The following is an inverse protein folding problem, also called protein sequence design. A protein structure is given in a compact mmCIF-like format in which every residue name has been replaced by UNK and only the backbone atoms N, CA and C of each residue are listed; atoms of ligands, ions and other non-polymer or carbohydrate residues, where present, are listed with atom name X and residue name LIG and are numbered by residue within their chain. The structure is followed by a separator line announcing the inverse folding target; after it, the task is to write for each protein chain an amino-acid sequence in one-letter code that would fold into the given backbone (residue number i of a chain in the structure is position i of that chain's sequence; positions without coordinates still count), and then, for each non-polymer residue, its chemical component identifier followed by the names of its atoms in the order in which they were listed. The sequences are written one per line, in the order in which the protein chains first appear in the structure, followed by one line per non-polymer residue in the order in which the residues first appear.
data_IF_197143131369
#
_entry.id   IF_197143131369
#
_cell.length_a   1.000
_cell.length_b   1.000
_cell.length_c   1.000
_cell.angle_alpha   90.00
_cell.angle_beta   90.00
_cell.angle_gamma   90.00
#
_symmetry.space_group_name_H-M   'P 1'
#
loop_
_entity.id
_entity.type
_entity.pdbx_description
1 polymer ?
#
# COMPACT_ATOMS: atom_id res chain seq x y z
N UNK A 1 16.12 4.64 7.25
CA UNK A 1 15.48 4.27 5.43
C UNK A 1 16.70 3.31 5.25
N UNK A 2 18.00 3.41 5.20
CA UNK A 2 18.74 2.26 4.23
C UNK A 2 18.59 0.85 4.57
N UNK A 3 18.36 0.56 6.43
CA UNK A 3 18.20 -0.50 6.75
C UNK A 3 16.90 -1.04 6.85
N UNK A 4 15.27 0.39 6.30
CA UNK A 4 13.90 -0.53 6.09
C UNK A 4 13.68 -0.95 4.59
N UNK A 5 14.91 0.13 3.74
CA UNK A 5 15.01 -0.75 2.15
C UNK A 5 15.87 -2.39 2.08
N UNK A 6 16.91 -1.93 2.83
CA UNK A 6 17.71 -3.43 2.89
C UNK A 6 16.76 -5.06 3.50
N UNK A 7 16.42 -4.24 4.41
CA UNK A 7 14.54 -5.29 4.73
C UNK A 7 14.14 -6.02 3.72
N UNK A 8 13.63 -4.43 3.25
CA UNK A 8 12.35 -5.25 1.92
C UNK A 8 12.80 -5.46 0.91
N UNK A 9 13.67 -5.56 0.38
CA UNK A 9 15.19 -6.37 -0.72
C UNK A 9 15.12 -7.73 -0.73
N UNK A 10 15.76 -8.14 1.10
CA UNK A 10 15.86 -9.31 1.47
C UNK A 10 14.21 -9.82 1.77
N UNK A 11 13.46 -9.61 1.83
CA UNK A 11 12.19 -9.86 2.08
C UNK A 11 11.83 -10.26 0.82
N UNK A 12 11.55 -9.73 -0.48
CA UNK A 12 11.00 -9.97 -1.85
C UNK A 12 12.41 -10.90 -2.29
N UNK A 13 13.49 -11.08 -2.19
CA UNK A 13 13.81 -12.35 -2.33
C UNK A 13 13.86 -13.96 -1.70
N UNK A 14 13.36 -13.76 -0.71
CA UNK A 14 13.14 -14.92 0.21
C UNK A 14 12.20 -15.31 -0.05
N UNK A 15 10.95 -14.25 -0.38
CA UNK A 15 9.14 -14.79 -0.60
C UNK A 15 8.80 -14.93 -1.90
N UNK A 16 9.76 -14.31 -2.85
CA UNK A 16 8.93 -14.42 -4.63
C UNK A 16 10.39 -14.45 -5.21
N UNK A 17 11.66 -14.56 -4.97
CA UNK A 17 12.51 -14.99 -5.70
C UNK A 17 12.85 -13.65 -6.58
N UNK A 18 12.63 -12.16 -5.64
CA UNK A 18 12.83 -11.27 -6.90
C UNK A 18 13.59 -10.45 -5.92
N UNK A 19 14.88 -9.50 -6.53
CA UNK A 19 15.38 -8.35 -5.72
C UNK A 19 15.52 -7.20 -6.55
N UNK A 20 15.15 -6.05 -5.26
CA UNK A 20 15.31 -4.82 -6.41
C UNK A 20 16.61 -4.57 -7.13
N UNK A 21 16.46 -3.84 -8.43
CA UNK A 21 17.56 -3.09 -9.08
C UNK A 21 17.61 -1.85 -8.17
N UNK A 22 18.78 -1.01 -8.26
CA UNK A 22 19.11 -0.01 -7.95
C UNK A 22 18.85 1.36 -8.56
N UNK A 23 17.85 1.13 -9.58
CA UNK A 23 16.90 2.20 -10.13
C UNK A 23 15.70 2.20 -9.24
N UNK A 24 15.16 1.04 -8.39
CA UNK A 24 14.01 1.10 -8.05
C UNK A 24 14.00 1.58 -6.66
N UNK A 25 15.36 1.26 -6.35
CA UNK A 25 15.72 2.05 -4.76
C UNK A 25 16.28 3.56 -4.87
N UNK A 26 16.23 3.55 -5.97
CA UNK A 26 16.37 5.32 -5.86
C UNK A 26 15.10 5.80 -5.96
N UNK A 27 13.86 5.12 -6.84
CA UNK A 27 12.54 5.34 -6.84
C UNK A 27 12.11 5.60 -5.68
N UNK A 28 12.08 4.35 -4.72
CA UNK A 28 11.75 4.21 -3.21
C UNK A 28 12.10 5.40 -2.53
N UNK A 29 13.59 5.81 -2.26
CA UNK A 29 13.50 7.02 -2.36
C UNK A 29 13.10 8.13 -2.19
N UNK A 30 12.66 8.72 -3.78
CA UNK A 30 11.76 9.50 -4.52
C UNK A 30 10.39 9.57 -3.89
N UNK A 31 9.72 8.42 -3.73
CA UNK A 31 8.70 8.61 -3.11
C UNK A 31 8.29 8.71 -1.84
N UNK A 32 9.10 8.11 -1.09
CA UNK A 32 9.34 8.36 0.37
C UNK A 32 9.41 10.10 0.73
N UNK A 33 10.13 10.58 0.16
CA UNK A 33 9.99 12.11 -0.14
C UNK A 33 8.76 13.10 -0.75
N UNK A 34 7.92 12.37 -1.08
CA UNK A 34 6.98 12.97 -1.50
C UNK A 34 7.01 13.74 -3.17
N UNK A 35 7.71 12.65 -3.71
CA UNK A 35 8.28 13.29 -4.93
C UNK A 35 7.90 12.67 -6.23
N UNK A 36 7.49 12.95 -7.18
CA UNK A 36 7.44 11.76 -8.15
C UNK A 36 8.06 11.22 -8.90
N UNK A 37 8.24 9.94 -9.25
CA UNK A 37 9.11 9.01 -9.72
C UNK A 37 8.30 8.60 -11.08
N UNK A 38 9.05 8.86 -12.12
CA UNK A 38 8.92 8.65 -13.70
C UNK A 38 9.41 7.13 -13.45
N UNK A 39 9.02 6.43 -13.64
CA UNK A 39 10.03 5.02 -14.39
C UNK A 39 9.10 4.21 -15.76
N UNK A 40 10.12 3.53 -16.30
CA UNK A 40 9.56 3.42 -17.77
C UNK A 40 8.81 2.07 -17.66
N UNK A 41 7.85 1.82 -18.28
CA UNK A 41 7.33 0.33 -18.36
C UNK A 41 8.50 -0.78 -18.45
N UNK A 42 7.46 -2.05 -17.38
CA UNK A 42 8.82 -3.07 -17.63
C UNK A 42 10.12 -2.67 -15.99
N UNK A 43 10.02 -1.41 -15.58
CA UNK A 43 11.27 -1.27 -14.45
C UNK A 43 10.64 -2.03 -13.09
N UNK A 44 9.47 -2.15 -13.21
CA UNK A 44 9.11 -3.10 -11.66
C UNK A 44 8.88 -2.33 -10.83
N UNK A 45 7.92 -1.14 -11.21
CA UNK A 45 7.27 0.37 -10.33
C UNK A 45 6.19 -0.73 -9.25
N UNK A 46 5.03 -1.78 -9.27
CA UNK A 46 4.49 -2.33 -8.37
C UNK A 46 6.07 -2.94 -7.22
N UNK A 47 7.04 -3.69 -7.52
CA UNK A 47 7.82 -4.07 -6.72
C UNK A 47 8.93 -2.91 -5.84
N UNK A 48 8.80 -1.50 -6.67
CA UNK A 48 9.45 -0.16 -6.13
C UNK A 48 8.54 0.19 -4.60
N UNK A 49 7.57 0.33 -5.25
CA UNK A 49 6.06 0.52 -4.56
C UNK A 49 6.53 0.18 -2.47
N UNK A 50 7.11 -0.71 -2.71
CA UNK A 50 6.96 -1.58 -1.39
C UNK A 50 8.08 -1.27 -0.18
N UNK A 51 8.75 -0.36 -0.95
CA UNK A 51 10.36 0.01 -0.54
C UNK A 51 9.39 1.38 0.24
N UNK A 52 8.83 2.29 -0.04
CA UNK A 52 8.30 3.53 0.25
C UNK A 52 7.10 2.98 1.47
N UNK A 53 6.25 2.13 1.04
CA UNK A 53 5.10 1.87 1.57
C UNK A 53 5.30 0.75 2.78
N UNK A 54 6.34 0.05 3.16
CA UNK A 54 7.43 -0.53 4.20
C UNK A 54 7.73 0.73 5.32
N UNK A 55 8.24 2.05 4.64
CA UNK A 55 9.08 2.59 5.93
C UNK A 55 8.09 3.61 6.24
N UNK A 56 7.10 3.86 5.23
CA UNK A 56 6.07 4.82 6.04
C UNK A 56 4.64 4.10 6.82
N UNK A 57 4.92 2.39 6.51
CA UNK A 57 3.90 1.83 7.49
C UNK A 57 4.00 1.52 8.93
N UNK A 58 5.55 1.80 9.27
CA UNK A 58 6.74 1.28 10.35
C UNK A 58 5.73 2.27 11.44
N UNK A 59 4.75 3.43 11.53
CA UNK A 59 4.29 4.22 12.36
C UNK A 59 2.91 3.44 12.59
N UNK A 60 2.55 2.63 12.03
CA UNK A 60 1.23 2.14 12.06
C UNK A 60 -0.04 2.95 11.87
N UNK A 61 -0.03 3.97 11.67
CA UNK A 61 -0.72 4.98 10.90
C UNK A 61 -1.73 4.83 9.02
N UNK A 62 -1.21 3.33 8.89
CA UNK A 62 -1.47 3.32 7.28
C UNK A 62 -1.30 3.79 6.60
N UNK A 63 -0.58 3.15 5.13
CA UNK A 63 -0.41 3.54 3.92
C UNK A 63 -1.94 2.95 2.67
N UNK A 64 -1.76 3.78 2.22
CA UNK A 64 -2.52 3.76 0.84
C UNK A 64 -1.89 3.80 -0.43
N UNK A 65 -2.23 2.45 -1.27
CA UNK A 65 -1.55 2.36 -2.37
C UNK A 65 -2.76 2.45 -3.52
N UNK A 66 -2.40 3.70 -4.30
CA UNK A 66 -3.64 3.88 -5.22
C UNK A 66 -3.06 3.14 -6.72
N UNK A 67 -4.15 2.23 -7.29
CA UNK A 67 -3.90 1.95 -8.49
C UNK A 67 -5.10 2.32 -9.42
N UNK A 68 -4.67 1.82 -10.71
CA UNK A 68 -5.69 1.98 -11.92
C UNK A 68 -6.92 1.61 -11.84
N UNK A 69 -6.89 0.02 -11.03
CA UNK A 69 -8.17 -0.23 -11.22
C UNK A 69 -8.48 -1.75 -10.13
N UNK A 70 -9.56 -2.40 -9.76
CA UNK A 70 -9.91 -2.97 -8.64
C UNK A 70 -9.03 -4.28 -8.86
N UNK A 71 -8.70 -4.78 -10.42
CA UNK A 71 -8.33 -6.09 -10.57
C UNK A 71 -6.61 -6.07 -10.01
N UNK A 72 -5.80 -4.91 -9.94
CA UNK A 72 -4.38 -4.50 -9.85
C UNK A 72 -4.91 -4.08 -8.44
N UNK A 73 -5.39 -3.40 -7.76
CA UNK A 73 -5.70 -3.63 -6.30
C UNK A 73 -5.36 -4.94 -5.92
N UNK A 74 -6.04 -5.83 -5.73
CA UNK A 74 -6.04 -7.18 -5.24
C UNK A 74 -5.19 -7.88 -5.95
N UNK A 75 -4.87 -8.21 -6.81
CA UNK A 75 -3.68 -8.87 -7.78
C UNK A 75 -2.59 -8.39 -6.59
N UNK A 76 -2.01 -6.76 -7.07
CA UNK A 76 -0.34 -6.35 -6.01
C UNK A 76 -0.58 -6.80 -4.68
N UNK A 77 -2.07 -6.59 -3.76
CA UNK A 77 -1.97 -6.80 -2.58
C UNK A 77 -1.90 -8.07 -2.23
N UNK A 78 -2.36 -9.38 -3.15
CA UNK A 78 -1.99 -10.62 -2.85
C UNK A 78 -0.69 -10.74 -3.04
N UNK A 79 0.35 -10.27 -4.30
CA UNK A 79 1.54 -10.36 -4.57
C UNK A 79 2.59 -9.46 -3.47
N UNK A 80 2.03 -8.49 -3.55
CA UNK A 80 2.90 -7.47 -2.69
C UNK A 80 2.90 -7.77 -0.70
N UNK A 81 1.68 -8.31 -0.67
CA UNK A 81 1.40 -8.90 0.92
C UNK A 81 2.35 -10.02 1.27
N UNK A 82 2.61 -10.98 0.50
CA UNK A 82 3.98 -12.03 0.69
C UNK A 82 5.14 -11.06 1.66
N UNK A 83 5.45 -10.13 0.56
CA UNK A 83 6.83 -9.04 1.13
C UNK A 83 6.24 -8.10 2.38
N UNK A 84 5.02 -7.30 2.81
CA UNK A 84 4.65 -7.32 3.85
C UNK A 84 4.44 -7.90 5.06
N UNK A 85 3.73 -9.01 4.48
CA UNK A 85 3.54 -10.35 5.72
C UNK A 85 4.70 -10.82 6.58
N UNK A 86 6.11 -10.98 5.29
CA UNK A 86 7.42 -11.64 6.01
C UNK A 86 7.81 -10.63 6.96
N UNK A 87 7.37 -9.37 6.79
CA UNK A 87 8.21 -8.22 7.56
C UNK A 87 7.36 -7.59 8.83
N UNK A 88 6.05 -8.57 8.96
CA UNK A 88 5.42 -8.58 10.25
C UNK A 88 4.27 -7.29 9.78
N UNK A 89 3.72 -6.96 8.79
CA UNK A 89 2.95 -6.04 8.44
C UNK A 89 1.71 -7.23 7.84
N UNK A 90 0.24 -5.73 7.94
CA UNK A 90 -0.67 -6.50 7.58
C UNK A 90 -1.39 -5.93 5.95
N UNK A 91 -1.65 -6.69 4.99
CA UNK A 91 -2.26 -6.07 3.91
C UNK A 91 -3.61 -6.30 3.28
N UNK A 92 -3.65 -5.29 2.39
CA UNK A 92 -5.18 -5.74 2.18
C UNK A 92 -5.87 -4.53 1.17
N UNK A 93 -7.11 -4.84 0.57
CA UNK A 93 -7.55 -4.23 -0.57
C UNK A 93 -9.01 -3.90 -0.65
N UNK A 94 -9.46 -2.67 -1.64
CA UNK A 94 -10.93 -2.25 -1.39
C UNK A 94 -11.47 -2.47 -2.81
N UNK A 95 -12.39 -3.03 -2.48
CA UNK A 95 -13.03 -3.35 -4.08
C UNK A 95 -14.53 -2.97 -3.84
N UNK A 96 -15.62 -3.21 -5.21
CA UNK A 96 -16.91 -2.80 -5.03
C UNK A 96 -17.74 -3.49 -4.57
N UNK A 97 -17.21 -4.97 -4.31
CA UNK A 97 -18.51 -5.75 -3.60
C UNK A 97 -17.75 -6.24 -1.89
N UNK A 98 -17.12 -5.24 -1.17
CA UNK A 98 -17.14 -5.58 0.48
C UNK A 98 -18.19 -4.66 0.56
N UNK A 99 -18.65 -4.83 1.69
CA UNK A 99 -19.92 -4.38 2.56
C UNK A 99 -18.76 -3.42 3.62
N UNK A 100 -19.10 -2.65 4.31
CA UNK A 100 -18.71 -1.75 5.40
C UNK A 100 -17.83 -2.45 6.84
N UNK A 101 -18.04 -3.60 6.97
CA UNK A 101 -17.09 -4.23 7.83
C UNK A 101 -16.09 -4.71 6.82
N UNK A 102 -16.17 -5.19 6.12
CA UNK A 102 -14.74 -5.64 5.24
C UNK A 102 -14.10 -4.78 4.83
N UNK A 103 -14.67 -3.24 4.74
CA UNK A 103 -13.77 -2.47 4.15
C UNK A 103 -13.37 -1.74 5.48
N UNK A 104 -13.88 -1.37 6.43
CA UNK A 104 -13.18 -1.37 8.14
C UNK A 104 -12.02 -1.96 8.17
N UNK A 105 -12.20 -3.82 7.93
CA UNK A 105 -10.67 -4.21 8.47
C UNK A 105 -9.56 -4.08 7.07
N UNK A 106 -9.92 -4.01 6.05
CA UNK A 106 -8.87 -3.91 5.30
C UNK A 106 -8.04 -2.33 5.41
N UNK A 107 -9.05 -0.94 5.34
CA UNK A 107 -8.16 -0.04 6.05
C UNK A 107 -7.56 -0.06 7.50
N UNK A 108 -7.86 -0.91 8.20
CA UNK A 108 -7.05 -1.29 9.53
C UNK A 108 -5.72 -1.77 9.16
N UNK A 109 -5.71 -2.33 8.06
CA UNK A 109 -4.47 -2.96 7.60
C UNK A 109 -3.38 -1.78 7.66
N UNK A 110 -1.95 -2.34 7.73
CA UNK A 110 -0.85 -1.17 7.55
C UNK A 110 -0.66 -0.67 5.90
N UNK A 111 -0.91 -1.86 4.79
CA UNK A 111 -1.10 -1.17 3.88
C UNK A 111 -2.22 -1.64 3.22
N UNK A 112 -2.85 -0.80 2.39
CA UNK A 112 -4.02 -0.94 1.75
C UNK A 112 -4.08 -0.66 0.13
N UNK A 113 -4.66 -1.60 -0.48
CA UNK A 113 -4.16 -0.99 -1.94
C UNK A 113 -6.04 -0.72 -2.34
N UNK A 114 -6.24 0.34 -3.40
CA UNK A 114 -7.39 0.75 -3.84
C UNK A 114 -7.18 1.34 -5.01
N UNK A 115 -8.47 1.52 -5.66
CA UNK A 115 -8.25 2.99 -6.99
C UNK A 115 -8.75 4.11 -6.20
N UNK A 116 -8.64 4.99 -6.41
CA UNK A 116 -8.52 6.58 -6.72
C UNK A 116 -10.26 7.17 -5.98
N UNK A 117 -11.43 6.43 -7.04
CA UNK A 117 -12.56 6.09 -6.66
C UNK A 117 -13.27 5.53 -5.76
N UNK A 118 -12.99 4.32 -5.29
CA UNK A 118 -12.92 3.88 -3.82
C UNK A 118 -12.87 4.50 -2.88
N UNK A 119 -11.25 4.78 -2.65
CA UNK A 119 -10.98 6.09 -1.67
C UNK A 119 -11.77 6.84 -1.55
N UNK A 120 -11.89 7.78 -2.34
CA UNK A 120 -12.72 8.72 -2.59
C UNK A 120 -14.15 8.14 -2.07
N UNK A 121 -15.27 8.22 -2.72
CA UNK A 121 -16.24 7.83 -2.50
C UNK A 121 -16.19 7.27 -0.81
N UNK A 122 -15.34 6.23 -0.28
CA UNK A 122 -15.51 6.18 0.88
C UNK A 122 -15.18 7.31 1.89
N UNK A 123 -14.32 7.93 1.51
CA UNK A 123 -13.94 9.19 2.12
C UNK A 123 -15.34 9.95 2.17
N UNK A 124 -16.24 10.11 1.41
CA UNK A 124 -17.91 10.87 1.34
C UNK A 124 -18.50 10.35 2.01
N UNK A 125 -18.59 8.93 1.90
CA UNK A 125 -19.62 8.14 2.75
C UNK A 125 -19.35 8.52 4.71
N UNK A 126 -17.84 8.38 4.75
CA UNK A 126 -17.51 8.49 6.46
C UNK A 126 -18.03 9.88 6.99
N UNK A 127 -17.74 10.87 6.13
CA UNK A 127 -18.16 12.10 6.18
C UNK A 127 -19.82 12.72 6.29
N UNK A 128 -20.43 11.63 6.01
CA UNK A 128 -22.16 11.37 5.90
C UNK A 128 -22.24 10.64 7.56
N UNK A 129 -21.86 9.87 8.32
CA UNK A 129 -21.90 8.93 9.35
C UNK A 129 -22.11 10.29 10.59
N UNK A 130 -22.68 9.24 11.61
CA UNK A 130 -23.06 10.22 13.03
C UNK A 130 -21.48 9.66 13.70
N UNK A 131 -21.15 8.45 13.89
CA UNK A 131 -20.11 8.12 14.38
C UNK A 131 -18.82 7.81 13.76
N UNK A 132 -17.97 8.01 14.61
CA UNK A 132 -16.33 7.22 14.33
C UNK A 132 -16.68 6.04 14.24
N UNK A 133 -17.51 5.13 14.90
CA UNK A 133 -17.45 4.22 15.04
C UNK A 133 -17.83 3.69 13.84
N UNK A 134 -18.77 4.03 12.73
CA UNK A 134 -19.65 3.56 11.43
C UNK A 134 -18.48 4.23 10.52
N UNK A 135 -17.94 4.68 10.62
CA UNK A 135 -16.36 5.22 9.47
C UNK A 135 -15.52 3.63 9.53
N UNK A 136 -15.25 3.81 8.14
CA UNK A 136 -14.22 2.60 7.21
C UNK A 136 -12.78 2.99 7.48
N UNK A 137 -12.56 3.84 6.82
CA UNK A 137 -10.94 4.94 6.66
C UNK A 137 -10.69 5.34 8.11
N UNK A 138 -9.34 5.00 8.45
CA UNK A 138 -8.90 6.13 9.23
C UNK A 138 -8.45 7.47 8.98
N UNK A 139 -7.52 8.24 10.03
CA UNK A 139 -6.89 9.53 9.27
C UNK A 139 -6.01 9.35 8.04
N UNK A 140 -5.67 9.50 7.15
CA UNK A 140 -5.02 9.85 6.08
C UNK A 140 -4.05 10.07 6.47
N UNK A 141 -2.62 9.49 6.59
CA UNK A 141 -1.14 9.15 6.92
C UNK A 141 -0.17 9.59 5.23
N UNK A 142 -0.25 8.38 4.61
CA UNK A 142 0.48 8.39 3.65
C UNK A 142 0.00 7.89 1.93
N UNK A 143 0.17 8.31 0.79
CA UNK A 143 -0.30 7.88 -0.10
C UNK A 143 1.05 7.77 -1.35
#
# INVERSE_FOLDING_TARGET
MPEAFALVREAAKRTRNERHFNVQLIGGVALHEGKIAEMRTGEGKTLTITLAAYLNALNENGVHIVTVNDYLAKRDSIEMGQIYNFLGLSSGFINNYQDDTERKKNYNCDVTYATNSELGFDYLRDNMKFSEEQMVQRDHNFS
#
